data_IF_837919868374
#
_entry.id   IF_837919868374
#
_cell.length_a   1.000
_cell.length_b   1.000
_cell.length_c   1.000
_cell.angle_alpha   90.00
_cell.angle_beta   90.00
_cell.angle_gamma   90.00
#
_symmetry.space_group_name_H-M   'P 1'
#
loop_
_entity.id
_entity.type
_entity.pdbx_description
1 polymer ?
#
# COMPACT_ATOMS: atom_id res chain seq x y z
N UNK A 1 43.41 -20.81 9.02
CA UNK A 1 43.52 -19.30 9.17
C UNK A 1 43.06 -18.46 7.96
N UNK A 2 41.91 -18.13 7.30
CA UNK A 2 41.19 -17.33 6.69
C UNK A 2 41.37 -16.02 7.15
N UNK A 3 42.20 -15.25 6.61
CA UNK A 3 42.49 -13.96 7.28
C UNK A 3 41.61 -13.29 7.05
N UNK A 4 41.60 -12.86 8.29
CA UNK A 4 40.28 -11.67 8.67
C UNK A 4 39.90 -10.61 7.81
N UNK A 5 40.61 -10.58 6.90
CA UNK A 5 40.67 -9.39 5.63
C UNK A 5 39.69 -9.90 4.38
N UNK A 6 39.87 -11.06 4.32
CA UNK A 6 38.93 -11.30 3.22
C UNK A 6 37.09 -11.33 3.62
N UNK A 7 37.17 -11.83 5.02
CA UNK A 7 35.89 -12.09 5.64
C UNK A 7 35.38 -10.53 5.53
N UNK A 8 36.16 -9.56 5.95
CA UNK A 8 35.83 -8.00 6.57
C UNK A 8 34.87 -7.54 5.15
N UNK A 9 36.05 -7.78 3.65
CA UNK A 9 35.56 -7.12 2.67
C UNK A 9 34.45 -7.75 2.11
N UNK A 10 34.18 -9.04 2.46
CA UNK A 10 32.74 -9.17 1.92
C UNK A 10 31.50 -9.21 2.82
N UNK A 11 31.79 -8.82 3.91
CA UNK A 11 30.61 -8.06 5.19
C UNK A 11 30.45 -6.90 4.11
N UNK A 12 31.36 -5.80 4.11
CA UNK A 12 31.33 -4.91 3.46
C UNK A 12 30.57 -4.73 2.05
N UNK A 13 30.98 -5.85 1.20
CA UNK A 13 30.01 -5.76 -0.02
C UNK A 13 28.42 -6.14 -0.11
N UNK A 14 28.34 -7.30 1.06
CA UNK A 14 27.18 -7.46 1.45
C UNK A 14 26.48 -6.19 1.90
N UNK A 15 26.66 -5.62 2.85
CA UNK A 15 26.29 -4.40 3.64
C UNK A 15 25.84 -3.37 2.54
N UNK A 16 27.04 -3.45 1.66
CA UNK A 16 26.03 -2.29 0.16
C UNK A 16 25.81 -2.72 -0.46
N UNK A 17 25.31 -4.00 -1.01
CA UNK A 17 24.60 -4.34 -1.64
C UNK A 17 22.71 -4.26 -0.79
N UNK A 18 23.14 -4.61 0.35
CA UNK A 18 21.55 -4.70 0.90
C UNK A 18 21.47 -3.01 1.36
N UNK A 19 22.37 -1.95 1.36
CA UNK A 19 21.61 -0.70 1.58
C UNK A 19 21.06 -0.50 0.15
N UNK A 20 22.08 -0.28 -0.65
CA UNK A 20 21.79 -0.45 -1.90
C UNK A 20 20.18 -0.41 -2.63
N UNK A 21 19.88 -2.06 -2.69
CA UNK A 21 18.66 -1.99 -2.35
C UNK A 21 17.77 -1.43 -1.81
N UNK A 22 17.91 -1.31 -0.51
CA UNK A 22 16.94 -0.27 0.56
C UNK A 22 16.87 0.90 0.07
N UNK A 23 18.01 1.70 -0.74
CA UNK A 23 17.35 2.80 -1.10
C UNK A 23 16.82 2.81 -1.99
N UNK A 24 16.92 1.80 -3.14
CA UNK A 24 16.01 1.34 -4.30
C UNK A 24 14.83 1.43 -4.30
N UNK A 25 14.71 0.08 -3.48
CA UNK A 25 12.88 0.00 -2.86
C UNK A 25 12.39 1.18 -1.86
N UNK A 26 13.10 2.21 -1.45
CA UNK A 26 12.44 3.08 -0.95
C UNK A 26 11.39 3.79 -1.44
N UNK A 27 10.31 3.58 -0.55
CA UNK A 27 8.48 4.56 -0.90
C UNK A 27 9.17 5.98 -1.64
N UNK A 28 8.32 6.07 -2.34
CA UNK A 28 8.17 7.60 -2.69
C UNK A 28 7.33 8.91 -2.44
N UNK A 29 6.90 8.19 -0.88
CA UNK A 29 5.68 8.92 -0.31
C UNK A 29 4.13 8.62 -0.96
N UNK A 30 3.53 9.38 -0.39
CA UNK A 30 1.67 8.88 -1.28
C UNK A 30 1.69 9.50 -2.69
N UNK A 31 1.07 9.25 -3.53
CA UNK A 31 0.60 9.76 -4.51
C UNK A 31 -0.60 9.31 -5.14
N UNK A 32 -1.58 10.34 -4.96
CA UNK A 32 -3.00 10.49 -5.38
C UNK A 32 -2.30 9.39 -6.78
N UNK A 33 -3.09 8.08 -6.84
CA UNK A 33 -3.38 7.34 -8.07
C UNK A 33 -4.23 7.72 -8.75
N UNK A 34 -5.28 8.12 -8.41
CA UNK A 34 -6.91 7.63 -9.09
C UNK A 34 -8.31 8.55 -8.06
N UNK A 35 -8.94 9.20 -8.54
CA UNK A 35 -10.57 9.72 -8.02
C UNK A 35 -12.00 8.84 -8.76
N UNK A 36 -12.07 7.85 -7.39
CA UNK A 36 -13.35 7.17 -7.49
C UNK A 36 -14.40 7.71 -6.70
N UNK A 37 -15.55 6.91 -6.80
CA UNK A 37 -16.92 7.06 -5.58
C UNK A 37 -17.01 5.28 -5.27
N UNK A 38 -17.32 5.95 -3.85
CA UNK A 38 -17.67 4.87 -3.25
C UNK A 38 -19.33 4.55 -3.70
N UNK A 39 -18.88 3.31 -4.21
CA UNK A 39 -20.21 2.42 -4.94
C UNK A 39 -20.93 1.71 -3.73
N UNK A 40 -20.55 1.38 -2.64
CA UNK A 40 -20.70 0.52 -1.33
C UNK A 40 -19.68 0.21 -0.20
N UNK A 41 -20.20 0.75 1.11
CA UNK A 41 -19.63 1.00 2.27
C UNK A 41 -20.49 -0.10 2.86
N UNK A 42 -19.86 -1.19 3.18
CA UNK A 42 -20.61 -2.48 4.47
C UNK A 42 -19.47 -2.82 5.50
N UNK A 43 -20.48 -2.24 7.01
CA UNK A 43 -19.50 -2.76 8.11
C UNK A 43 -20.07 -3.91 8.62
N UNK A 44 -19.11 -4.77 8.70
CA UNK A 44 -19.36 -6.72 8.90
C UNK A 44 -18.58 -6.13 10.77
N UNK A 45 -19.43 -6.77 11.58
CA UNK A 45 -19.05 -7.27 12.63
C UNK A 45 -19.26 -8.55 13.36
N UNK A 46 -18.23 -9.11 14.06
CA UNK A 46 -17.54 -10.46 14.11
C UNK A 46 -17.53 -10.29 15.95
N UNK A 47 -17.57 -11.17 16.53
CA UNK A 47 -17.19 -12.01 17.54
C UNK A 47 -16.20 -11.35 18.19
N UNK A 48 -14.58 -11.27 17.61
CA UNK A 48 -13.37 -10.77 17.75
C UNK A 48 -13.30 -9.36 17.43
N UNK A 49 -14.14 -8.46 16.63
CA UNK A 49 -14.25 -7.21 16.36
C UNK A 49 -14.90 -6.82 15.10
N UNK A 50 -15.34 -5.38 14.76
CA UNK A 50 -15.61 -4.98 13.54
C UNK A 50 -14.38 -4.43 12.30
N UNK A 51 -15.29 -4.89 10.79
CA UNK A 51 -14.51 -4.16 9.61
C UNK A 51 -15.03 -3.72 8.95
N UNK A 52 -14.69 -2.27 8.20
CA UNK A 52 -15.70 -2.37 6.91
C UNK A 52 -15.13 -2.80 5.61
N UNK A 53 -16.26 -2.87 4.71
CA UNK A 53 -15.92 -3.37 3.45
C UNK A 53 -15.97 -2.04 2.93
N UNK A 54 -15.12 -1.28 2.24
CA UNK A 54 -15.65 -0.23 0.95
C UNK A 54 -15.04 -0.72 -0.88
N UNK A 55 -16.00 -0.39 -1.06
CA UNK A 55 -15.82 -0.71 -3.17
C UNK A 55 -16.31 0.34 -3.12
N UNK A 56 -15.17 0.84 -4.76
CA UNK A 56 -14.83 1.79 -4.78
C UNK A 56 -15.14 1.97 -6.74
N UNK A 57 -15.44 2.54 -7.21
CA UNK A 57 -15.64 2.75 -8.46
C UNK A 57 -14.99 3.39 -9.34
N UNK A 58 -13.71 3.42 -10.03
CA UNK A 58 -13.11 4.18 -11.14
C UNK A 58 -14.12 4.84 -11.50
N UNK A 59 -14.29 6.08 -11.32
CA UNK A 59 -15.10 7.19 -12.59
C UNK A 59 -14.47 8.04 -13.57
N UNK A 60 -13.20 6.99 -14.23
CA UNK A 60 -12.37 7.14 -15.45
C UNK A 60 -13.42 5.99 -16.62
N UNK A 61 -14.44 5.39 -16.06
CA UNK A 61 -15.43 4.56 -17.24
C UNK A 61 -14.98 3.19 -17.71
N UNK A 62 -13.83 3.11 -17.28
CA UNK A 62 -13.31 1.55 -17.25
C UNK A 62 -13.72 0.44 -16.70
N UNK A 63 -14.62 0.67 -15.66
CA UNK A 63 -15.03 -0.51 -15.11
C UNK A 63 -14.50 -1.00 -13.46
N UNK A 64 -13.47 -0.40 -13.27
CA UNK A 64 -12.58 -1.31 -12.86
C UNK A 64 -12.97 -0.61 -11.02
N UNK A 65 -12.83 -2.30 -10.56
CA UNK A 65 -13.76 -1.90 -9.04
C UNK A 65 -12.60 -2.25 -8.10
N UNK A 66 -12.20 -1.25 -7.02
CA UNK A 66 -11.34 -1.73 -5.71
C UNK A 66 -12.12 -1.80 -4.49
N UNK A 67 -11.56 -3.15 -3.89
CA UNK A 67 -12.39 -3.32 -2.52
C UNK A 67 -10.77 -2.97 -1.35
N UNK A 68 -11.37 -2.21 -0.68
CA UNK A 68 -10.81 -2.38 0.35
C UNK A 68 -11.36 -2.51 1.98
N UNK A 69 -10.35 -2.93 2.77
CA UNK A 69 -10.84 -3.16 4.14
C UNK A 69 -10.22 -1.94 5.34
N UNK A 70 -11.50 -1.74 6.25
CA UNK A 70 -10.50 -1.17 7.61
C UNK A 70 -11.38 -1.74 8.32
N UNK A 71 -10.42 -1.31 9.67
CA UNK A 71 -10.78 -1.86 11.05
C UNK A 71 -11.29 -0.57 11.42
N UNK A 72 -12.90 -1.03 12.27
CA UNK A 72 -13.82 -0.48 12.13
C UNK A 72 -14.86 -0.08 11.50
N UNK A 73 -15.45 1.38 12.03
CA UNK A 73 -16.59 1.75 11.27
C UNK A 73 -16.27 2.99 10.56
N UNK A 74 -16.42 2.99 8.97
CA UNK A 74 -16.01 4.02 8.31
C UNK A 74 -17.32 5.05 7.97
N UNK A 75 -16.74 6.24 8.43
CA UNK A 75 -18.13 7.25 7.90
C UNK A 75 -18.57 7.23 6.52
N UNK A 76 -17.59 6.18 5.48
CA UNK A 76 -18.06 6.71 3.96
C UNK A 76 -18.66 6.16 3.88
N UNK A 77 -20.08 7.14 2.77
CA UNK A 77 -21.21 6.50 2.46
C UNK A 77 -21.04 6.32 1.12
N UNK A 78 -22.15 5.65 -0.06
CA UNK A 78 -22.59 5.78 -0.84
C UNK A 78 -22.18 6.84 -1.82
N UNK A 79 -21.80 7.38 -2.89
CA UNK A 79 -21.44 8.58 -3.73
C UNK A 79 -20.57 9.33 -3.24
N UNK A 80 -20.17 9.15 -1.52
CA UNK A 80 -18.61 10.02 -1.69
C UNK A 80 -17.93 9.82 -3.12
N UNK A 81 -17.06 10.92 -2.91
CA UNK A 81 -16.13 11.01 -3.94
C UNK A 81 -14.67 11.00 -2.95
N UNK A 82 -13.71 9.76 -3.15
CA UNK A 82 -12.61 9.58 -2.67
C UNK A 82 -11.37 9.50 -3.56
N UNK A 83 -10.73 10.05 -3.28
CA UNK A 83 -9.19 9.49 -3.46
C UNK A 83 -8.00 8.58 -3.28
N UNK A 84 -7.81 7.79 -4.36
CA UNK A 84 -6.88 6.18 -3.54
C UNK A 84 -5.80 7.04 -3.83
N UNK A 85 -4.95 6.99 -2.73
CA UNK A 85 -3.35 7.20 -2.69
C UNK A 85 -3.07 5.80 -2.48
N UNK A 86 -2.11 5.80 -3.79
CA UNK A 86 -0.85 4.78 -3.56
C UNK A 86 0.39 4.73 -2.96
N UNK A 87 0.92 4.13 -2.06
CA UNK A 87 2.36 4.43 -1.76
C UNK A 87 3.52 2.84 -2.67
N UNK A 88 3.75 3.45 -3.69
CA UNK A 88 4.13 2.65 -4.42
C UNK A 88 5.42 2.24 -4.51
N UNK A 89 6.10 1.21 -4.50
CA UNK A 89 7.55 0.84 -4.42
C UNK A 89 8.22 0.25 -5.18
N UNK A 90 9.22 0.71 -6.03
CA UNK A 90 9.98 0.70 -7.43
C UNK A 90 10.58 -1.00 -7.78
N UNK A 91 11.02 -1.92 -7.09
CA UNK A 91 11.30 -2.92 -7.58
C UNK A 91 10.38 -3.82 -6.69
N UNK A 92 9.91 -4.59 -5.38
CA UNK A 92 9.38 -5.52 -5.00
C UNK A 92 7.73 -5.15 -5.40
N UNK A 93 7.46 -4.35 -5.89
CA UNK A 93 5.44 -4.31 -6.97
C UNK A 93 4.81 -4.23 -5.56
N UNK A 94 5.21 -4.09 -4.44
CA UNK A 94 3.57 -4.61 -3.17
C UNK A 94 4.11 -2.79 -3.33
N UNK A 95 2.72 -2.27 -3.41
CA UNK A 95 1.67 -1.03 -3.45
C UNK A 95 0.75 -1.47 -2.41
N UNK A 96 1.06 -0.69 -1.65
CA UNK A 96 0.29 0.33 -0.48
C UNK A 96 -0.71 0.83 -0.74
N UNK A 97 -2.10 0.47 -1.15
CA UNK A 97 -3.18 1.88 -1.51
C UNK A 97 -4.07 1.64 -0.04
N UNK A 98 -4.29 2.91 0.12
CA UNK A 98 -5.56 3.86 1.40
C UNK A 98 -6.59 4.85 0.44
N UNK A 99 -7.49 5.11 1.69
CA UNK A 99 -8.22 5.59 0.95
C UNK A 99 -8.19 6.73 1.49
N UNK A 100 -8.49 8.29 1.12
CA UNK A 100 -8.68 9.55 1.60
C UNK A 100 -9.80 10.22 1.15
N UNK A 101 -11.01 10.29 2.29
CA UNK A 101 -12.07 11.12 2.01
C UNK A 101 -11.99 11.71 2.77
#
# INVERSE_FOLDING_TARGET
MIRGKTFARLVLIGLIVVVGWAIVDTPQGWVEVRKGTVASAVFITSRVGGYTRIIVHDNTGTGVVWVFSTFGFSSMKKGDVISVFCRRRRLSGWDSCSLQG
#
